data_IF_328384933810
#
_entry.id   IF_328384933810
#
_cell.length_a   1.000
_cell.length_b   1.000
_cell.length_c   1.000
_cell.angle_alpha   90.00
_cell.angle_beta   90.00
_cell.angle_gamma   90.00
#
_symmetry.space_group_name_H-M   'P 1'
#
loop_
_entity.id
_entity.type
_entity.pdbx_description
1 polymer ?
#
# COMPACT_ATOMS: atom_id res chain seq x y z
N UNK A 1 6.63 -13.21 11.81
CA UNK A 1 7.03 -13.92 10.66
C UNK A 1 6.16 -12.94 9.52
N UNK A 2 5.27 -12.32 9.38
CA UNK A 2 5.07 -11.10 8.25
C UNK A 2 6.38 -10.25 8.32
N UNK A 3 6.49 -9.84 8.94
CA UNK A 3 7.95 -8.29 9.11
C UNK A 3 9.08 -9.06 8.21
N UNK A 4 9.39 -10.24 8.44
CA UNK A 4 10.46 -11.12 7.99
C UNK A 4 9.89 -11.03 5.88
N UNK A 5 8.95 -11.55 5.96
CA UNK A 5 8.56 -11.40 4.47
C UNK A 5 8.34 -10.33 3.81
N UNK A 6 7.75 -8.85 4.61
CA UNK A 6 7.82 -7.78 3.93
C UNK A 6 9.46 -7.40 3.67
N UNK A 7 10.34 -7.86 4.42
CA UNK A 7 11.72 -7.05 4.71
C UNK A 7 12.81 -8.44 3.00
N UNK A 8 12.20 -9.26 2.96
CA UNK A 8 12.32 -9.98 1.83
C UNK A 8 11.85 -9.62 0.77
N UNK A 9 10.50 -9.10 0.65
CA UNK A 9 10.14 -8.18 0.06
C UNK A 9 10.59 -6.93 -0.76
N UNK A 10 11.39 -6.51 0.23
CA UNK A 10 12.08 -5.32 0.14
C UNK A 10 11.36 -4.05 0.59
N UNK A 11 10.58 -4.10 1.57
CA UNK A 11 9.64 -3.02 1.89
C UNK A 11 10.75 -1.89 2.67
N UNK A 12 11.00 -0.66 2.45
CA UNK A 12 11.73 0.04 3.28
C UNK A 12 11.45 0.48 4.38
N UNK A 13 9.73 0.55 4.85
CA UNK A 13 9.44 1.19 6.25
C UNK A 13 8.52 -0.44 6.43
N UNK A 14 8.60 -0.81 7.62
CA UNK A 14 7.64 -1.79 8.30
C UNK A 14 7.13 -0.56 9.52
N UNK A 15 5.72 -0.74 9.67
CA UNK A 15 5.24 0.15 10.90
C UNK A 15 4.41 -1.39 11.34
N UNK A 16 5.16 -1.44 12.71
CA UNK A 16 5.31 -2.61 13.22
C UNK A 16 4.07 -2.76 13.82
N UNK A 17 3.17 -1.34 14.48
CA UNK A 17 1.92 -1.07 15.39
C UNK A 17 2.03 -0.06 16.24
N UNK A 18 1.47 0.01 16.74
CA UNK A 18 0.86 0.75 18.02
C UNK A 18 1.16 0.63 19.33
N UNK A 19 2.67 0.73 20.07
CA UNK A 19 3.26 0.22 20.85
C UNK A 19 2.65 0.71 22.32
N UNK A 20 1.86 1.76 22.64
CA UNK A 20 1.03 2.02 23.81
C UNK A 20 -0.34 1.27 23.31
N UNK A 21 -1.02 1.02 22.20
CA UNK A 21 -1.73 -0.04 22.67
C UNK A 21 -2.36 -1.30 23.03
N UNK A 22 -1.48 -1.56 23.46
CA UNK A 22 -1.62 -3.02 24.96
C UNK A 22 -0.06 -3.71 24.86
N UNK A 23 0.09 -4.01 26.26
CA UNK A 23 1.35 -4.96 26.65
C UNK A 23 2.02 -5.94 25.08
N UNK A 24 0.96 -6.55 24.76
CA UNK A 24 1.57 -7.59 23.49
C UNK A 24 1.45 -6.64 22.35
N UNK A 25 0.88 -5.68 21.81
CA UNK A 25 1.22 -4.66 20.69
C UNK A 25 2.84 -4.15 20.88
N UNK A 26 3.42 -3.92 22.56
CA UNK A 26 4.93 -3.32 23.01
C UNK A 26 5.31 -4.57 22.49
N UNK A 27 5.09 -5.74 23.02
CA UNK A 27 6.36 -7.31 22.83
C UNK A 27 6.41 -7.46 21.30
N UNK A 28 5.38 -7.27 20.64
CA UNK A 28 5.74 -7.55 19.20
C UNK A 28 6.35 -6.75 18.59
N UNK A 29 5.95 -5.26 18.49
CA UNK A 29 7.32 -4.20 18.22
C UNK A 29 8.76 -4.49 18.63
N UNK A 30 8.96 -5.06 20.09
CA UNK A 30 10.33 -5.38 20.33
C UNK A 30 10.80 -6.61 19.80
N UNK A 31 10.21 -7.76 19.72
CA UNK A 31 10.71 -9.04 19.08
C UNK A 31 10.72 -8.38 17.22
N UNK A 32 9.89 -7.64 16.52
CA UNK A 32 10.53 -7.80 15.41
C UNK A 32 11.68 -6.57 14.79
N UNK A 33 11.45 -5.76 16.28
CA UNK A 33 13.00 -4.99 16.35
C UNK A 33 14.09 -5.51 16.41
N UNK A 34 14.27 -6.80 16.92
CA UNK A 34 15.06 -7.61 17.16
C UNK A 34 15.60 -8.72 15.88
N UNK A 35 14.51 -8.62 15.22
CA UNK A 35 15.12 -9.51 14.25
C UNK A 35 15.12 -8.85 12.42
N UNK A 36 14.48 -7.65 12.04
CA UNK A 36 14.45 -6.60 11.26
C UNK A 36 16.34 -6.36 11.02
N UNK A 37 16.49 -6.18 9.74
CA UNK A 37 18.17 -5.54 9.64
C UNK A 37 17.89 -4.87 8.32
N UNK A 38 17.68 -4.71 7.61
CA UNK A 38 17.45 -3.87 6.21
C UNK A 38 16.36 -2.56 5.93
N UNK A 39 15.11 -3.07 6.33
CA UNK A 39 14.02 -2.34 6.44
C UNK A 39 13.99 -1.39 7.74
N UNK A 40 13.02 -0.89 7.89
CA UNK A 40 12.97 1.01 9.15
C UNK A 40 12.05 0.30 9.57
N UNK A 41 12.47 -0.02 11.25
CA UNK A 41 10.95 -0.25 11.54
C UNK A 41 10.51 0.75 12.34
N UNK A 42 9.27 0.87 12.25
CA UNK A 42 8.34 2.05 12.89
C UNK A 42 7.53 1.36 13.68
N UNK A 43 6.99 2.60 15.00
CA UNK A 43 6.30 2.44 15.82
C UNK A 43 5.23 3.92 15.39
N UNK A 44 3.86 3.61 15.36
CA UNK A 44 3.14 4.92 15.81
C UNK A 44 2.81 4.99 17.25
N UNK A 45 2.49 6.36 17.12
CA UNK A 45 1.88 7.18 18.62
C UNK A 45 1.31 8.70 18.32
N UNK A 46 -0.01 7.84 19.24
CA UNK A 46 -0.36 9.85 19.59
C UNK A 46 0.61 10.68 19.82
N UNK A 47 0.22 11.73 19.24
CA UNK A 47 1.41 13.51 19.97
C UNK A 47 1.34 13.44 21.22
N UNK A 48 1.57 12.28 22.00
CA UNK A 48 1.40 12.50 23.54
C UNK A 48 2.58 12.16 24.19
N UNK A 49 3.20 12.65 25.27
CA UNK A 49 4.77 12.17 25.61
C UNK A 49 5.07 10.44 26.33
N UNK A 50 3.61 10.10 26.77
CA UNK A 50 3.25 8.47 27.15
C UNK A 50 3.87 7.67 25.74
N UNK A 51 2.81 7.88 24.96
CA UNK A 51 2.70 6.99 23.72
C UNK A 51 3.93 7.27 22.73
N UNK A 52 4.58 8.36 22.65
CA UNK A 52 5.76 8.58 21.83
C UNK A 52 7.33 7.59 22.56
N UNK A 53 7.27 7.62 24.03
CA UNK A 53 7.82 7.24 24.81
C UNK A 53 8.25 5.60 24.93
N UNK A 54 7.17 5.17 24.64
CA UNK A 54 6.34 3.30 24.26
C UNK A 54 7.12 3.19 22.86
N UNK A 55 6.91 4.29 22.40
CA UNK A 55 7.30 3.39 20.54
C UNK A 55 8.52 3.39 20.63
N UNK A 56 9.31 4.50 21.25
CA UNK A 56 10.70 4.83 20.89
C UNK A 56 11.87 3.30 21.68
N UNK A 57 10.84 2.96 22.83
CA UNK A 57 11.45 2.05 23.86
C UNK A 57 10.86 0.71 23.09
N UNK A 58 9.85 0.49 22.43
CA UNK A 58 9.74 -0.65 21.72
C UNK A 58 10.93 -0.61 20.43
N UNK A 59 11.14 0.02 19.50
CA UNK A 59 11.85 -0.27 18.75
C UNK A 59 13.73 0.20 18.98
N UNK A 60 13.92 0.23 20.05
CA UNK A 60 14.87 0.68 20.54
C UNK A 60 16.25 -0.08 19.69
N UNK A 61 15.88 -2.03 19.80
CA UNK A 61 16.80 -2.92 19.27
C UNK A 61 16.73 -2.93 17.70
N UNK A 62 16.16 -2.01 17.34
CA UNK A 62 15.93 -2.35 15.27
C UNK A 62 17.66 -1.15 15.10
N UNK A 63 17.94 -2.04 14.41
CA UNK A 63 19.38 -0.63 13.80
C UNK A 63 19.13 0.39 12.58
N UNK A 64 17.47 0.40 12.19
CA UNK A 64 16.72 1.16 11.39
C UNK A 64 15.28 1.22 12.26
N UNK A 65 15.25 3.00 12.43
CA UNK A 65 14.65 2.68 13.45
C UNK A 65 13.48 3.99 13.16
N UNK A 66 11.85 4.40 13.24
CA UNK A 66 11.10 5.54 12.78
C UNK A 66 10.34 5.40 14.16
N UNK A 67 10.00 6.89 14.30
CA UNK A 67 8.89 6.70 15.40
C UNK A 67 7.47 7.82 14.12
N UNK A 68 6.41 6.91 14.43
CA UNK A 68 5.69 8.10 13.55
C UNK A 68 4.91 8.62 14.30
N UNK A 69 4.27 9.58 14.78
CA UNK A 69 3.73 10.29 15.47
C UNK A 69 2.19 10.88 14.81
N UNK A 70 1.15 11.60 15.09
CA UNK A 70 0.22 12.29 14.23
C UNK A 70 -0.45 12.68 15.21
N UNK A 71 -1.15 13.66 14.63
CA UNK A 71 -2.51 14.41 15.89
C UNK A 71 -3.80 15.00 14.70
N UNK A 72 -5.15 15.26 14.76
CA UNK A 72 -6.16 15.74 14.40
C UNK A 72 -5.92 16.67 13.80
N UNK A 73 -5.99 16.94 12.32
CA UNK A 73 -5.85 18.67 12.03
C UNK A 73 -7.34 19.48 11.66
N UNK A 74 -8.45 18.50 11.23
CA UNK A 74 -9.55 18.95 10.96
C UNK A 74 -10.18 19.79 12.14
N UNK A 75 -11.12 20.94 11.92
CA UNK A 75 -11.62 21.79 12.70
C UNK A 75 -12.82 20.76 13.50
N UNK A 76 -13.37 19.79 12.53
CA UNK A 76 -14.31 18.74 13.53
C UNK A 76 -13.22 18.10 14.25
N UNK A 77 -12.29 17.50 14.10
CA UNK A 77 -11.51 16.73 15.41
C UNK A 77 -10.89 16.99 16.10
N UNK A 78 -10.45 18.49 15.95
CA UNK A 78 -10.25 19.59 17.40
C UNK A 78 -10.76 20.00 17.79
N UNK A 79 -12.22 20.22 17.42
CA UNK A 79 -13.43 20.25 18.21
C UNK A 79 -13.94 19.53 19.34
N UNK A 80 -14.27 18.35 18.44
CA UNK A 80 -15.21 17.17 18.84
C UNK A 80 -13.93 16.42 19.64
N UNK A 81 -13.38 15.90 18.89
CA UNK A 81 -12.48 14.44 19.05
C UNK A 81 -11.13 15.12 20.64
N UNK A 82 -10.47 16.42 20.12
CA UNK A 82 -9.61 16.65 21.34
C UNK A 82 -10.10 17.86 22.16
N UNK A 83 -10.90 18.32 21.87
CA UNK A 83 -11.37 19.66 22.78
C UNK A 83 -10.02 20.49 22.77
N UNK A 84 -9.07 20.80 21.51
CA UNK A 84 -8.05 21.48 21.68
C UNK A 84 -7.99 22.78 20.75
N UNK A 85 -7.63 24.35 20.66
CA UNK A 85 -7.64 25.13 19.74
C UNK A 85 -6.01 24.78 18.85
N UNK A 86 -6.28 25.08 17.68
CA UNK A 86 -5.43 24.93 17.00
C UNK A 86 -3.74 25.50 17.69
N UNK A 87 -3.68 26.26 18.53
CA UNK A 87 -2.45 26.82 18.74
C UNK A 87 -1.93 25.65 19.99
N UNK A 88 -2.88 25.08 20.28
CA UNK A 88 -2.59 23.70 21.71
C UNK A 88 -2.62 22.28 20.34
N UNK A 89 -2.89 22.62 19.10
CA UNK A 89 -2.81 21.44 18.46
C UNK A 89 -1.48 21.05 17.87
N UNK A 90 -0.73 22.22 17.37
CA UNK A 90 0.42 22.67 17.13
C UNK A 90 1.46 22.29 18.16
N UNK A 91 1.55 22.67 19.30
CA UNK A 91 1.78 22.81 20.53
C UNK A 91 2.16 21.68 21.16
N UNK A 92 1.40 20.68 20.69
CA UNK A 92 1.34 19.08 20.91
C UNK A 92 2.20 18.49 19.89
N UNK A 93 2.09 18.79 18.87
CA UNK A 93 2.59 18.34 17.83
C UNK A 93 4.40 18.32 17.81
N UNK A 94 4.77 19.22 18.41
CA UNK A 94 5.79 20.22 18.30
C UNK A 94 6.81 19.13 19.54
N UNK A 95 5.99 18.73 20.81
CA UNK A 95 5.99 18.42 21.80
C UNK A 95 6.65 16.93 21.83
N UNK A 96 5.88 16.46 20.82
CA UNK A 96 6.05 14.99 20.24
C UNK A 96 7.24 14.57 19.43
N UNK A 97 7.32 15.46 18.55
CA UNK A 97 8.28 15.42 17.61
C UNK A 97 9.90 15.47 18.46
N UNK A 98 9.53 16.64 19.52
CA UNK A 98 11.15 16.83 20.59
C UNK A 98 11.43 15.87 21.14
N UNK A 99 10.44 14.84 21.83
CA UNK A 99 10.46 13.48 22.55
C UNK A 99 11.03 12.32 21.62
N UNK A 100 9.99 12.45 20.37
CA UNK A 100 10.86 11.24 19.29
C UNK A 100 12.02 11.38 19.06
N UNK A 101 12.69 13.08 19.16
CA UNK A 101 14.27 12.95 18.60
C UNK A 101 15.30 12.47 19.77
N UNK A 102 14.73 12.07 21.21
CA UNK A 102 15.84 11.43 21.94
C UNK A 102 15.89 9.69 21.53
N UNK A 103 14.86 9.14 20.53
CA UNK A 103 14.80 8.11 20.23
C UNK A 103 15.61 8.04 18.78
N UNK A 104 15.04 8.92 18.10
CA UNK A 104 15.57 8.74 16.44
C UNK A 104 15.41 9.74 16.08
N UNK A 105 16.59 10.04 14.74
CA UNK A 105 16.58 11.44 13.77
C UNK A 105 15.34 11.49 12.48
N UNK A 106 15.01 9.78 12.30
CA UNK A 106 13.84 9.63 11.71
C UNK A 106 12.55 9.60 11.94
N UNK A 107 11.81 10.69 11.94
CA UNK A 107 10.61 10.98 12.50
C UNK A 107 9.59 11.42 11.38
N UNK A 108 8.28 10.70 11.23
CA UNK A 108 7.46 10.90 10.57
C UNK A 108 6.33 11.36 10.94
N UNK A 109 5.94 12.25 10.83
CA UNK A 109 4.38 13.15 11.08
C UNK A 109 3.32 13.27 10.59
N UNK A 110 2.24 12.79 11.01
CA UNK A 110 1.44 13.16 9.88
C UNK A 110 -0.02 13.77 10.58
N UNK A 111 -0.92 14.16 9.73
CA UNK A 111 -2.00 15.64 9.63
C UNK A 111 -3.04 14.40 9.97
N UNK A 112 -3.06 14.37 10.65
CA UNK A 112 -4.58 12.98 10.66
C UNK A 112 -5.60 13.76 10.37
N UNK A 113 -6.41 13.66 9.19
CA UNK A 113 -7.64 14.24 8.30
C UNK A 113 -7.29 15.56 8.04
N UNK A 114 -6.21 15.34 7.14
CA UNK A 114 -5.53 16.38 6.60
C UNK A 114 -6.74 16.63 5.34
N UNK A 115 -7.38 15.41 4.48
CA UNK A 115 -8.20 16.01 3.36
C UNK A 115 -9.29 16.97 3.78
N UNK A 116 -10.01 16.98 4.98
CA UNK A 116 -10.87 18.03 5.72
C UNK A 116 -10.05 19.13 6.48
N UNK A 117 -9.30 18.76 6.60
CA UNK A 117 -8.28 20.52 7.27
C UNK A 117 -8.16 21.46 6.55
N UNK A 118 -8.51 22.74 7.26
CA UNK A 118 -8.11 23.59 6.66
C UNK A 118 -6.67 23.74 5.89
N UNK A 119 -6.25 24.62 5.06
CA UNK A 119 -5.32 24.66 4.20
C UNK A 119 -4.12 25.51 4.91
N UNK A 120 -4.77 26.56 5.30
CA UNK A 120 -3.97 27.58 5.94
C UNK A 120 -3.21 27.06 7.50
N UNK A 121 -4.20 26.66 8.23
CA UNK A 121 -3.96 25.56 9.06
C UNK A 121 -2.48 24.34 9.25
N UNK A 122 -2.85 23.55 8.02
CA UNK A 122 -1.86 22.50 7.29
C UNK A 122 -0.33 23.36 7.13
N UNK A 123 -0.23 24.74 6.67
CA UNK A 123 0.66 24.83 6.46
C UNK A 123 1.63 25.41 7.85
N UNK A 124 0.91 25.93 8.49
CA UNK A 124 1.31 26.07 9.94
C UNK A 124 2.36 25.11 10.33
N UNK A 125 1.37 24.28 11.13
CA UNK A 125 1.66 22.87 11.58
C UNK A 125 2.70 22.28 11.03
N UNK A 126 2.77 21.74 9.36
CA UNK A 126 3.95 20.79 8.87
C UNK A 126 5.16 22.14 8.99
N UNK A 127 4.76 23.23 8.66
CA UNK A 127 6.08 23.92 8.73
C UNK A 127 6.96 23.90 10.42
N UNK A 128 5.96 24.14 11.52
CA UNK A 128 6.45 23.34 12.85
C UNK A 128 7.34 22.12 12.91
N UNK A 129 6.36 21.22 12.35
CA UNK A 129 6.87 19.76 12.39
C UNK A 129 7.60 19.57 11.98
N UNK A 130 8.14 20.28 10.85
CA UNK A 130 9.70 20.10 9.97
C UNK A 130 10.79 20.94 11.00
N UNK A 131 10.37 22.09 11.29
CA UNK A 131 11.64 22.58 11.40
C UNK A 131 11.62 22.35 13.15
N UNK A 132 11.04 21.45 13.78
CA UNK A 132 11.43 20.86 14.98
C UNK A 132 11.96 19.17 14.99
N UNK A 133 12.19 19.00 13.56
CA UNK A 133 12.53 17.88 13.29
C UNK A 133 11.95 16.59 12.71
N UNK A 134 10.96 16.68 12.31
CA UNK A 134 10.22 15.76 11.39
C UNK A 134 10.65 15.56 10.08
N UNK A 135 11.34 14.42 9.64
CA UNK A 135 11.65 14.22 8.38
C UNK A 135 11.51 14.08 6.89
N UNK A 136 10.02 12.70 7.63
CA UNK A 136 8.86 12.72 6.60
C UNK A 136 7.45 13.18 7.19
N UNK A 137 6.91 13.80 6.28
CA UNK A 137 5.43 14.64 6.30
C UNK A 137 4.41 13.63 5.37
N UNK A 138 3.40 13.00 5.90
CA UNK A 138 2.64 12.21 5.81
C UNK A 138 1.14 13.22 5.86
N UNK A 139 0.34 12.77 4.23
CA UNK A 139 -0.76 13.80 4.35
C UNK A 139 -1.78 12.42 4.45
N UNK A 140 -2.60 12.61 5.54
CA UNK A 140 -3.64 10.95 5.10
C UNK A 140 -5.31 11.43 4.91
N UNK A 141 -5.85 11.09 3.81
CA UNK A 141 -7.02 10.71 3.26
C UNK A 141 -7.61 10.08 4.18
N UNK A 142 -7.89 10.05 5.75
CA UNK A 142 -8.45 9.38 6.45
C UNK A 142 -9.70 9.04 6.33
N UNK A 143 -10.19 9.38 6.19
CA UNK A 143 -11.71 9.23 5.73
C UNK A 143 -12.39 8.29 4.10
N UNK A 144 -11.22 8.32 3.21
CA UNK A 144 -11.54 7.71 1.73
C UNK A 144 -12.43 8.86 1.30
N UNK A 145 -11.99 10.27 1.31
CA UNK A 145 -13.30 10.94 0.84
C UNK A 145 -12.74 11.86 -0.33
N UNK A 146 -11.33 11.82 -0.65
CA UNK A 146 -11.29 12.79 -1.84
C UNK A 146 -10.98 11.93 -3.05
N UNK A 147 -11.18 12.33 -4.42
CA UNK A 147 -10.60 11.99 -4.97
C UNK A 147 -9.19 12.29 -6.41
N UNK A 148 -8.99 11.74 -7.09
CA UNK A 148 -7.83 11.67 -7.20
C UNK A 148 -7.12 13.05 -7.81
N UNK A 149 -7.64 13.89 -8.48
CA UNK A 149 -7.57 15.06 -9.18
C UNK A 149 -7.15 16.29 -8.22
N UNK A 150 -8.44 16.03 -7.27
CA UNK A 150 -8.19 17.19 -5.74
C UNK A 150 -7.49 16.67 -4.96
N UNK A 151 -7.00 15.35 -4.98
CA UNK A 151 -5.88 14.68 -3.40
C UNK A 151 -4.52 15.40 -4.59
N UNK A 152 -4.62 15.15 -5.50
CA UNK A 152 -3.21 15.33 -6.23
C UNK A 152 -2.51 16.86 -6.36
N UNK A 153 -3.64 17.68 -6.16
CA UNK A 153 -3.63 19.23 -6.34
C UNK A 153 -3.41 19.45 -4.99
N UNK A 154 -3.86 19.05 -3.77
CA UNK A 154 -3.92 19.33 -2.31
C UNK A 154 -2.79 18.87 -1.92
N UNK A 155 -2.38 18.09 -2.02
CA UNK A 155 -0.63 17.65 -2.01
C UNK A 155 0.38 18.72 -2.28
N UNK A 156 0.42 18.45 -3.90
CA UNK A 156 1.21 19.79 -4.22
C UNK A 156 1.07 21.10 -3.91
N UNK A 157 -0.15 22.08 -3.36
CA UNK A 157 -0.33 22.86 -2.79
C UNK A 157 0.36 23.16 -1.54
N UNK A 158 -0.03 21.93 -0.63
CA UNK A 158 0.57 22.10 0.32
C UNK A 158 1.92 21.96 0.31
N UNK A 159 2.69 21.48 -0.68
CA UNK A 159 4.09 21.82 -1.00
C UNK A 159 4.44 22.90 -1.27
N UNK A 160 4.21 23.62 -2.14
CA UNK A 160 4.00 25.21 -2.84
C UNK A 160 4.67 25.60 -1.18
N UNK A 161 3.10 25.94 -0.79
CA UNK A 161 3.27 26.74 0.42
C UNK A 161 4.05 26.78 1.65
N UNK A 162 4.10 25.52 1.80
CA UNK A 162 4.91 25.46 3.56
C UNK A 162 6.73 25.99 2.85
N UNK A 163 7.20 26.53 3.77
CA UNK A 163 8.72 27.00 3.45
C UNK A 163 9.67 26.52 3.71
N UNK A 164 9.79 25.54 4.77
CA UNK A 164 10.62 24.66 4.77
C UNK A 164 10.25 22.72 4.31
N UNK A 165 9.58 23.23 3.00
CA UNK A 165 9.14 21.96 2.62
C UNK A 165 9.76 21.17 2.11
N UNK A 166 10.96 21.52 1.14
CA UNK A 166 12.30 20.58 1.05
C UNK A 166 13.06 20.04 1.70
N UNK A 167 12.89 20.33 2.85
CA UNK A 167 13.80 19.44 4.17
C UNK A 167 13.14 18.11 4.55
N UNK A 168 11.99 17.52 3.78
CA UNK A 168 11.25 16.88 4.73
C UNK A 168 10.59 15.62 3.26
N UNK A 169 10.79 14.71 3.52
CA UNK A 169 10.15 14.10 2.83
C UNK A 169 8.49 13.88 2.29
N UNK A 170 7.96 14.13 1.39
CA UNK A 170 6.44 13.85 1.53
C UNK A 170 6.04 12.51 1.16
N UNK A 171 4.88 11.93 2.14
CA UNK A 171 4.01 11.03 1.88
C UNK A 171 2.83 10.78 2.06
N UNK A 172 2.00 9.89 1.52
CA UNK A 172 0.56 10.22 1.31
C UNK A 172 0.08 8.76 1.89
N UNK A 173 -1.46 9.08 2.72
CA UNK A 173 -2.01 7.55 3.46
C UNK A 173 -3.51 7.65 2.54
N UNK A 174 -3.76 6.54 2.01
CA UNK A 174 -5.51 6.53 1.53
C UNK A 174 -5.95 5.62 2.04
N UNK A 175 -7.08 5.75 2.38
CA UNK A 175 -8.49 5.25 2.68
C UNK A 175 -9.01 4.89 1.38
N UNK A 176 -9.78 3.32 1.41
CA UNK A 176 -10.58 2.79 0.51
C UNK A 176 -11.99 3.19 0.52
N UNK A 177 -12.44 3.67 1.48
CA UNK A 177 -13.85 3.55 1.31
C UNK A 177 -15.00 3.74 0.12
N UNK A 178 -14.15 5.26 -0.83
CA UNK A 178 -15.08 5.05 -1.85
C UNK A 178 -14.21 3.91 -3.09
N UNK A 179 -13.39 3.37 -2.95
CA UNK A 179 -12.53 2.68 -3.92
C UNK A 179 -11.68 3.27 -4.21
N UNK A 180 -10.85 4.20 -4.19
CA UNK A 180 -9.85 5.06 -4.78
C UNK A 180 -8.89 5.22 -3.80
N UNK A 181 -8.46 4.44 -3.10
CA UNK A 181 -6.96 4.67 -2.09
C UNK A 181 -6.12 4.60 -3.06
N UNK A 182 -5.89 3.63 -3.88
CA UNK A 182 -4.30 3.60 -4.94
C UNK A 182 -4.70 4.91 -6.21
N UNK A 183 -5.76 4.82 -6.62
CA UNK A 183 -5.57 5.86 -7.35
C UNK A 183 -5.54 7.91 -6.98
N UNK A 184 -5.49 7.90 -5.61
CA UNK A 184 -5.35 8.74 -4.77
C UNK A 184 -3.78 9.10 -4.04
N UNK A 185 -3.73 7.79 -3.70
CA UNK A 185 -2.14 7.44 -3.69
C UNK A 185 -1.17 8.24 -4.79
N UNK A 186 -1.38 7.29 -5.85
CA UNK A 186 -0.62 7.83 -7.12
C UNK A 186 -0.66 9.03 -7.49
N UNK A 187 -1.86 9.51 -7.36
CA UNK A 187 -1.87 11.02 -7.68
C UNK A 187 -1.29 11.90 -6.76
N UNK A 188 -1.06 11.70 -5.55
CA UNK A 188 -0.36 12.39 -4.57
C UNK A 188 1.40 12.48 -4.83
N UNK A 189 1.65 11.21 -5.54
CA UNK A 189 2.98 10.85 -6.37
C UNK A 189 3.08 11.70 -7.59
N UNK A 190 2.48 12.20 -8.02
CA UNK A 190 2.72 12.15 -9.55
C UNK A 190 2.45 13.97 -9.76
N UNK A 191 1.36 14.49 -9.31
CA UNK A 191 0.82 15.41 -9.32
C UNK A 191 1.16 15.94 -7.82
N UNK A 192 1.04 15.85 -6.72
CA UNK A 192 1.68 16.25 -5.36
C UNK A 192 2.94 16.39 -5.18
N UNK A 193 3.84 15.15 -6.02
CA UNK A 193 5.52 15.17 -5.89
C UNK A 193 5.45 14.13 -4.45
N UNK A 194 4.77 13.60 -3.79
CA UNK A 194 5.14 12.72 -2.89
C UNK A 194 6.19 11.71 -3.43
N UNK A 195 7.14 10.86 -2.13
CA UNK A 195 8.07 9.88 -2.83
C UNK A 195 8.14 9.05 -1.81
N UNK A 196 7.04 9.00 -1.10
CA UNK A 196 6.21 7.98 0.10
C UNK A 196 5.43 7.58 0.19
N UNK A 197 4.52 6.46 -0.32
CA UNK A 197 3.25 5.58 0.04
C UNK A 197 2.79 5.06 1.31
N UNK A 198 2.02 5.40 2.27
CA UNK A 198 1.58 4.48 3.41
C UNK A 198 0.51 3.62 2.43
N UNK A 199 1.01 1.87 2.71
CA UNK A 199 0.20 0.72 1.60
C UNK A 199 -0.09 -0.32 2.69
N UNK A 200 -0.84 -1.01 2.57
CA UNK A 200 -0.83 -2.84 3.11
C UNK A 200 -0.90 -3.73 2.72
N UNK A 201 -0.82 -4.76 2.34
CA UNK A 201 -1.28 -5.94 1.69
C UNK A 201 -2.18 -6.56 1.82
N UNK A 202 -2.64 -6.61 0.27
CA UNK A 202 -4.09 -6.68 -0.18
C UNK A 202 -4.78 -5.62 0.33
N UNK A 203 -4.82 -4.70 1.07
CA UNK A 203 -5.13 -3.16 0.79
C UNK A 203 -5.93 -3.18 2.36
N UNK A 204 -5.36 -4.29 3.42
CA UNK A 204 -6.12 -4.54 4.63
C UNK A 204 -6.14 -3.19 5.05
N UNK A 205 -6.85 -2.82 6.35
CA UNK A 205 -6.93 -1.63 6.96
C UNK A 205 -8.57 -1.18 7.21
N UNK A 206 -8.80 -0.18 8.00
CA UNK A 206 -10.16 0.40 8.65
C UNK A 206 -11.02 0.32 7.58
N UNK A 207 -12.30 -0.10 8.26
CA UNK A 207 -13.42 -0.21 7.01
C UNK A 207 -13.57 -0.72 5.79
N UNK A 208 -12.99 0.00 4.82
CA UNK A 208 -13.36 -0.57 3.23
C UNK A 208 -11.70 -1.23 3.05
N UNK A 209 -10.68 -0.41 4.17
CA UNK A 209 -9.38 -1.03 4.11
C UNK A 209 -8.58 0.35 3.40
N UNK A 210 -7.46 0.03 3.45
CA UNK A 210 -5.77 1.03 2.71
C UNK A 210 -5.78 1.10 0.97
N UNK A 211 -4.82 1.88 0.79
CA UNK A 211 -4.17 1.29 -0.01
C UNK A 211 -3.59 0.28 -0.59
N UNK A 212 -3.80 -0.77 -1.48
CA UNK A 212 -2.78 -1.95 -1.90
C UNK A 212 -1.23 -1.79 -2.37
N UNK A 213 -0.38 -1.97 -1.34
CA UNK A 213 1.18 -2.06 -1.71
C UNK A 213 1.04 -2.81 -3.26
N UNK A 214 0.77 -4.27 -3.70
CA UNK A 214 0.86 -4.61 -4.60
C UNK A 214 0.31 -4.03 -5.63
N UNK A 215 -0.93 -2.99 -5.70
CA UNK A 215 -1.38 -2.59 -6.84
C UNK A 215 -0.67 -1.19 -7.27
N UNK A 216 -0.17 -0.43 -6.18
CA UNK A 216 0.85 0.80 -6.21
C UNK A 216 1.96 0.39 -7.02
N UNK A 217 2.73 -0.68 -6.45
CA UNK A 217 3.96 -1.08 -7.14
C UNK A 217 3.96 -1.75 -8.50
N UNK A 218 3.04 -2.49 -8.42
CA UNK A 218 2.71 -2.85 -10.20
C UNK A 218 2.55 -1.80 -10.75
N UNK A 219 1.38 -0.86 -10.79
CA UNK A 219 1.20 0.07 -11.30
C UNK A 219 2.89 0.90 -11.89
N UNK A 220 3.57 1.10 -10.88
CA UNK A 220 4.73 1.85 -10.99
C UNK A 220 5.85 0.92 -11.88
N UNK A 221 5.72 0.37 -11.96
CA UNK A 221 6.51 -0.95 -12.39
C UNK A 221 6.24 -1.29 -14.15
N UNK A 222 4.72 -1.38 -13.82
CA UNK A 222 4.21 -1.36 -15.81
C UNK A 222 4.64 -0.26 -16.23
N UNK A 223 4.07 0.69 -15.34
CA UNK A 223 3.77 2.01 -16.08
C UNK A 223 5.19 2.83 -16.27
N UNK A 224 6.33 2.82 -15.91
CA UNK A 224 7.83 2.96 -15.39
C UNK A 224 7.52 4.45 -16.61
N UNK A 225 7.31 4.46 -18.11
CA UNK A 225 7.58 4.99 -19.45
C UNK A 225 6.24 6.28 -18.52
N UNK A 226 5.45 6.55 -18.08
CA UNK A 226 4.82 7.33 -17.27
C UNK A 226 5.15 8.07 -15.87
N UNK A 227 5.50 6.92 -15.10
CA UNK A 227 5.98 7.28 -13.52
C UNK A 227 7.01 7.45 -13.18
N UNK A 228 8.07 7.45 -14.40
CA UNK A 228 9.47 7.98 -14.08
C UNK A 228 10.31 7.74 -13.02
N UNK A 229 9.61 6.55 -12.15
CA UNK A 229 10.25 6.05 -10.82
C UNK A 229 10.73 5.24 -11.13
N UNK A 230 11.72 4.83 -9.77
CA UNK A 230 12.26 3.04 -9.63
C UNK A 230 11.44 3.17 -8.01
N UNK A 231 11.35 1.40 -8.36
CA UNK A 231 10.39 0.57 -6.84
C UNK A 231 11.23 -0.96 -6.85
N UNK A 232 12.01 -0.28 -6.10
CA UNK A 232 13.00 -1.55 -4.89
C UNK A 232 12.04 -2.87 -4.81
N UNK A 233 11.04 -2.96 -5.29
CA UNK A 233 10.25 -4.52 -4.54
C UNK A 233 10.72 -5.65 -5.17
N UNK A 234 10.74 -6.65 -4.38
CA UNK A 234 10.66 -8.25 -5.18
C UNK A 234 9.52 -8.31 -5.52
N UNK A 235 9.06 -7.92 -6.78
CA UNK A 235 7.50 -8.17 -7.15
C UNK A 235 7.37 -9.44 -7.16
N UNK A 236 8.21 -10.77 -7.55
CA UNK A 236 7.82 -11.80 -7.30
C UNK A 236 7.78 -12.40 -5.89
N UNK A 237 7.56 -11.76 -4.88
CA UNK A 237 7.51 -12.05 -3.43
C UNK A 237 6.02 -11.75 -3.35
N UNK A 238 5.33 -11.02 -4.85
CA UNK A 238 3.74 -10.21 -4.12
C UNK A 238 2.74 -11.14 -3.77
N UNK A 239 2.58 -12.29 -4.60
CA UNK A 239 1.96 -12.95 -4.41
C UNK A 239 1.68 -14.34 -2.95
N UNK A 240 3.02 -14.66 -2.66
CA UNK A 240 3.63 -15.15 -2.18
C UNK A 240 3.06 -14.53 -0.49
N UNK A 241 3.28 -13.03 -0.39
CA UNK A 241 3.46 -12.59 0.55
C UNK A 241 1.70 -12.08 0.66
N UNK A 242 1.12 -11.81 0.01
CA UNK A 242 -0.40 -11.68 0.12
C UNK A 242 -1.03 -12.79 0.67
N UNK A 243 -0.23 -14.17 0.10
CA UNK A 243 -1.38 -15.55 0.70
C UNK A 243 -0.60 -15.36 1.90
N UNK A 244 0.67 -15.35 2.80
CA UNK A 244 1.33 -15.60 4.13
C UNK A 244 0.24 -14.29 4.80
N UNK A 245 -0.41 -12.96 4.62
CA UNK A 245 -0.98 -12.10 5.19
C UNK A 245 -2.58 -12.68 5.38
N UNK A 246 -3.02 -13.22 3.93
CA UNK A 246 -4.38 -13.56 4.18
C UNK A 246 -4.27 -15.38 4.98
N UNK A 247 -3.47 -15.63 4.69
CA UNK A 247 -3.27 -17.14 6.23
C UNK A 247 -3.39 -16.67 7.63
N UNK A 248 -2.40 -15.55 7.81
CA UNK A 248 -2.37 -15.06 9.30
C UNK A 248 -3.52 -14.28 9.74
N UNK A 249 -4.12 -13.43 8.95
CA UNK A 249 -5.04 -12.56 9.78
C UNK A 249 -6.57 -13.64 9.27
N UNK A 250 -6.97 -14.08 8.49
CA UNK A 250 -8.27 -14.89 7.94
C UNK A 250 -8.89 -14.38 7.16
N UNK A 251 -8.20 -12.96 6.47
CA UNK A 251 -9.06 -12.31 5.53
C UNK A 251 -9.03 -12.64 4.50
N UNK A 252 -9.60 -13.48 3.43
CA UNK A 252 -9.44 -13.95 2.25
C UNK A 252 -9.16 -12.84 1.21
N UNK A 253 -8.55 -13.20 0.17
CA UNK A 253 -8.09 -12.87 -0.82
C UNK A 253 -9.26 -12.35 -1.83
N UNK A 254 -9.93 -12.09 -2.53
CA UNK A 254 -10.84 -12.09 -3.66
C UNK A 254 -10.46 -12.50 -4.84
N UNK A 255 -11.27 -13.24 -5.57
CA UNK A 255 -10.44 -14.17 -6.29
C UNK A 255 -10.29 -13.03 -7.84
N UNK A 256 -11.20 -12.12 -7.38
CA UNK A 256 -10.38 -10.73 -9.13
C UNK A 256 -9.89 -9.63 -8.44
N UNK A 257 -9.31 -9.50 -7.40
CA UNK A 257 -8.33 -8.69 -6.90
C UNK A 257 -7.34 -8.99 -7.79
N UNK A 258 -6.93 -7.40 -8.15
CA UNK A 258 -5.51 -7.14 -8.91
C UNK A 258 -4.36 -7.19 -8.63
N UNK A 259 -3.33 -7.86 -9.08
CA UNK A 259 -2.24 -8.61 -9.33
C UNK A 259 -2.26 -9.73 -8.88
N UNK A 260 -2.63 -10.17 -7.08
CA UNK A 260 -2.38 -11.31 -6.84
C UNK A 260 -3.70 -12.26 -6.46
N UNK A 261 -5.35 -11.63 -6.90
CA UNK A 261 -6.40 -12.56 -6.83
C UNK A 261 -6.15 -13.91 -7.73
N UNK A 262 -6.58 -14.89 -7.40
CA UNK A 262 -6.97 -16.27 -8.47
C UNK A 262 -7.22 -16.10 -10.07
N UNK A 263 -8.24 -14.98 -10.28
CA UNK A 263 -8.54 -14.79 -11.60
C UNK A 263 -7.83 -13.81 -11.84
N UNK A 264 -6.78 -13.23 -11.45
CA UNK A 264 -6.20 -11.69 -12.03
C UNK A 264 -5.15 -12.37 -13.68
N UNK A 265 -4.64 -13.46 -13.96
CA UNK A 265 -4.12 -13.94 -15.03
C UNK A 265 -5.12 -15.17 -15.82
N UNK A 266 -6.23 -15.25 -15.57
CA UNK A 266 -7.25 -15.97 -15.88
C UNK A 266 -7.91 -15.16 -16.86
N UNK A 267 -7.64 -16.06 -18.11
CA UNK A 267 -8.50 -15.86 -19.52
C UNK A 267 -9.81 -16.97 -19.89
N UNK A 268 -11.36 -15.97 -19.32
CA UNK A 268 -12.15 -17.21 -19.93
C UNK A 268 -13.06 -17.13 -21.56
N UNK A 269 -12.60 -15.90 -22.27
CA UNK A 269 -13.05 -16.02 -23.18
C UNK A 269 -12.08 -16.12 -24.41
N UNK A 270 -12.78 -16.83 -25.11
CA UNK A 270 -12.41 -17.44 -26.47
C UNK A 270 -11.53 -16.65 -27.15
N UNK A 271 -11.92 -15.48 -27.41
CA UNK A 271 -11.21 -14.22 -28.28
C UNK A 271 -10.03 -13.95 -27.37
N UNK A 272 -9.60 -13.75 -26.19
CA UNK A 272 -8.90 -13.45 -24.92
C UNK A 272 -7.93 -14.87 -25.21
N UNK A 273 -8.54 -15.85 -25.16
CA UNK A 273 -6.89 -17.43 -25.04
C UNK A 273 -6.98 -17.11 -26.38
N UNK A 274 -7.59 -16.79 -27.70
CA UNK A 274 -6.76 -16.92 -28.85
C UNK A 274 -5.49 -16.04 -28.82
N UNK A 275 -6.07 -14.72 -28.86
CA UNK A 275 -4.88 -13.81 -28.64
C UNK A 275 -3.49 -14.23 -27.73
N UNK A 276 -4.01 -14.54 -26.32
CA UNK A 276 -2.91 -14.90 -25.49
C UNK A 276 -1.82 -15.98 -26.13
N UNK A 277 -2.57 -16.59 -26.45
CA UNK A 277 -2.00 -18.62 -27.13
C UNK A 277 -1.24 -17.66 -28.45
N UNK A 278 -1.49 -16.34 -29.53
CA UNK A 278 -0.91 -15.88 -29.89
C UNK A 278 0.63 -15.15 -29.89
N UNK A 279 -0.16 -14.70 -29.13
CA UNK A 279 0.92 -13.48 -28.30
C UNK A 279 0.84 -12.98 -26.81
N UNK A 280 1.05 -13.24 -25.73
CA UNK A 280 0.69 -13.04 -24.33
C UNK A 280 0.59 -11.38 -24.18
N UNK A 281 1.40 -10.38 -24.72
CA UNK A 281 1.04 -9.38 -24.59
C UNK A 281 -0.04 -8.25 -25.21
N UNK A 282 -0.90 -8.89 -25.81
CA UNK A 282 -2.25 -8.79 -26.56
C UNK A 282 -3.46 -8.39 -25.56
N UNK A 283 -3.34 -9.12 -24.57
CA UNK A 283 -4.42 -8.97 -22.99
C UNK A 283 -3.33 -8.82 -21.97
N UNK A 284 -2.41 -9.06 -21.84
CA UNK A 284 -0.99 -9.36 -20.44
C UNK A 284 -0.35 -7.53 -20.41
N UNK A 285 -0.39 -7.02 -19.35
CA UNK A 285 0.30 -6.22 -19.33
C UNK A 285 1.38 -6.58 -18.41
N UNK A 286 1.36 -7.75 -17.54
CA UNK A 286 2.34 -8.08 -16.79
C UNK A 286 2.01 -9.40 -17.26
N UNK A 287 3.34 -10.18 -16.48
CA UNK A 287 3.41 -11.86 -16.41
C UNK A 287 2.77 -12.15 -14.81
N UNK A 288 2.10 -13.44 -15.17
CA UNK A 288 1.89 -14.11 -13.87
C UNK A 288 3.15 -14.43 -12.75
N UNK A 289 3.99 -14.96 -13.53
CA UNK A 289 5.44 -15.04 -12.95
C UNK A 289 5.80 -13.75 -12.47
N UNK A 290 5.52 -12.63 -12.68
CA UNK A 290 6.37 -11.13 -12.51
C UNK A 290 6.23 -11.03 -11.13
N UNK A 291 4.61 -11.38 -10.84
CA UNK A 291 4.35 -11.09 -9.57
C UNK A 291 4.04 -12.28 -8.46
N UNK A 292 4.70 -13.55 -9.01
CA UNK A 292 4.86 -14.49 -8.41
C UNK A 292 4.10 -15.97 -8.39
N UNK A 293 2.94 -15.87 -9.18
CA UNK A 293 2.39 -17.02 -9.89
C UNK A 293 2.85 -17.83 -10.56
N UNK A 294 2.77 -19.31 -10.67
CA UNK A 294 3.52 -20.34 -11.28
C UNK A 294 3.19 -20.28 -12.78
N UNK A 295 1.80 -20.08 -13.14
CA UNK A 295 1.51 -20.10 -14.31
C UNK A 295 0.31 -19.27 -14.83
N UNK A 296 -0.02 -18.87 -15.75
CA UNK A 296 -1.58 -18.43 -16.37
C UNK A 296 -2.18 -19.94 -16.16
N UNK A 297 -3.66 -19.19 -16.33
CA UNK A 297 -5.11 -20.37 -15.69
C UNK A 297 -5.92 -20.04 -17.06
N UNK A 298 -5.75 -20.98 -18.05
CA UNK A 298 -6.86 -21.12 -18.99
C UNK A 298 -8.24 -21.85 -18.69
N UNK A 299 -8.70 -20.57 -18.18
CA UNK A 299 -10.13 -21.90 -17.23
C UNK A 299 -11.05 -21.77 -18.91
N UNK A 300 -11.40 -23.47 -18.92
CA UNK A 300 -12.48 -23.71 -19.86
C UNK A 300 -13.75 -23.22 -19.21
N UNK A 301 -14.80 -22.75 -20.13
CA UNK A 301 -16.12 -22.45 -20.20
C UNK A 301 -16.62 -22.28 -21.11
N UNK A 302 -18.39 -22.11 -20.38
CA UNK A 302 -19.20 -21.88 -21.89
C UNK A 302 -18.69 -21.08 -22.97
N UNK A 303 -17.78 -20.03 -22.82
CA UNK A 303 -17.38 -19.14 -23.49
C UNK A 303 -15.75 -19.14 -24.45
N UNK A 304 -15.31 -20.20 -24.16
CA UNK A 304 -13.86 -20.67 -24.54
C UNK A 304 -13.92 -21.48 -25.73
N UNK A 305 -13.30 -20.61 -26.51
CA UNK A 305 -12.79 -21.12 -28.32
C UNK A 305 -12.19 -22.19 -28.74
N UNK A 306 -12.40 -22.78 -29.79
CA UNK A 306 -11.65 -24.06 -29.71
C UNK A 306 -10.42 -24.41 -30.02
N UNK A 307 -9.47 -22.97 -29.80
CA UNK A 307 -7.62 -22.76 -29.50
C UNK A 307 -7.65 -23.25 -28.38
N UNK A 308 -8.58 -22.58 -27.36
CA UNK A 308 -8.44 -22.86 -25.75
C UNK A 308 -8.54 -24.52 -25.52
N UNK A 309 -9.26 -24.91 -25.94
CA UNK A 309 -10.05 -26.50 -25.98
C UNK A 309 -8.99 -27.13 -26.23
N UNK A 310 -8.79 -27.54 -27.63
CA UNK A 310 -7.32 -28.21 -27.88
C UNK A 310 -5.93 -27.43 -26.92
N UNK A 311 -5.51 -27.10 -26.60
CA UNK A 311 -4.54 -26.31 -25.89
C UNK A 311 -4.54 -27.28 -24.53
N UNK A 312 -6.22 -27.00 -23.98
CA UNK A 312 -6.01 -28.25 -22.49
C UNK A 312 -6.23 -29.31 -22.94
N UNK A 313 -6.68 -29.88 -23.94
CA UNK A 313 -6.48 -31.52 -24.39
C UNK A 313 -5.31 -31.85 -24.29
N UNK A 314 -4.54 -31.02 -25.07
CA UNK A 314 -3.41 -31.54 -24.90
C UNK A 314 -1.87 -31.64 -23.59
N UNK A 315 -1.96 -30.92 -22.80
CA UNK A 315 -2.03 -30.23 -21.36
C UNK A 315 -2.42 -31.21 -20.74
N UNK A 316 -3.52 -32.04 -20.44
CA UNK A 316 -4.23 -33.07 -19.64
C UNK A 316 -3.35 -34.76 -19.99
N UNK A 317 -2.78 -34.86 -21.43
CA UNK A 317 -1.66 -35.53 -21.70
C UNK A 317 -3.50 -36.46 -23.01
N UNK A 318 -4.66 -36.23 -23.19
CA UNK A 318 -5.21 -36.66 -23.82
C UNK A 318 -5.07 -37.09 -25.31
N UNK A 319 -4.99 -38.24 -25.55
CA UNK A 319 -4.83 -38.75 -27.06
C UNK A 319 -5.77 -38.26 -27.96
N UNK A 320 -5.43 -37.94 -29.18
CA UNK A 320 -6.47 -37.01 -30.15
C UNK A 320 -5.68 -38.14 -31.28
N UNK A 321 -6.52 -38.33 -32.19
CA UNK A 321 -6.37 -39.22 -33.30
C UNK A 321 -6.56 -38.26 -34.74
N UNK A 322 -7.67 -37.48 -34.50
CA UNK A 322 -7.90 -36.24 -35.81
C UNK A 322 -8.06 -34.93 -35.49
N UNK A 323 -8.30 -33.85 -35.78
CA UNK A 323 -9.11 -32.97 -35.44
C UNK A 323 -10.77 -33.14 -35.92
N UNK A 324 -10.97 -33.91 -36.31
CA UNK A 324 -12.38 -33.89 -36.45
C UNK A 324 -12.80 -35.04 -34.94
N UNK A 325 -12.15 -35.51 -34.27
CA UNK A 325 -12.23 -35.63 -32.86
C UNK A 325 -12.06 -34.49 -31.89
N UNK A 326 -11.21 -33.66 -32.24
CA UNK A 326 -11.84 -32.40 -31.74
C UNK A 326 -12.44 -31.68 -31.63
N UNK A 327 -12.82 -31.52 -32.92
CA UNK A 327 -13.94 -30.93 -33.17
C UNK A 327 -15.51 -31.22 -32.31
N UNK A 328 -15.52 -32.71 -32.54
CA UNK A 328 -16.79 -33.52 -32.23
C UNK A 328 -16.70 -33.23 -30.41
N UNK A 329 -15.04 -33.32 -29.58
CA UNK A 329 -15.26 -33.14 -28.40
C UNK A 329 -15.56 -31.56 -27.95
N UNK A 330 -15.23 -30.90 -28.78
CA UNK A 330 -15.48 -29.51 -28.52
C UNK A 330 -17.29 -29.26 -28.57
N UNK A 331 -17.74 -29.45 -29.60
CA UNK A 331 -19.40 -29.72 -29.95
C UNK A 331 -19.79 -29.73 -28.60
N UNK A 332 -19.44 -30.92 -27.84
CA UNK A 332 -19.98 -31.50 -26.91
C UNK A 332 -19.63 -30.76 -25.69
N UNK A 333 -18.63 -30.46 -25.77
CA UNK A 333 -18.27 -29.60 -24.57
C UNK A 333 -19.31 -28.18 -24.68
N UNK A 334 -19.63 -27.30 -25.43
CA UNK A 334 -20.26 -26.38 -25.85
C UNK A 334 -21.70 -26.69 -25.48
N UNK A 335 -22.22 -27.85 -25.27
CA UNK A 335 -23.72 -27.88 -25.10
C UNK A 335 -23.83 -28.00 -23.34
#
# INVERSE_FOLDING_TARGET
RIAKQLEFLGVDVIEAGFAAASPGDFESICAISKVIRNSTVCSLARANPSDVRKAGEAIAAAPRRRIHTFIATSPLHMEKKLNMTPEQVISRAVEAIRIAKEYTDDIEFSCEDASRSQPEFLYRIIEAAIREGATTINIPDTVGYAVPSEFGAFVRDLREHVYNSDQAVWSVHCHNDLGLAVANSLSGVIHGGARQIECSINGLGERAGNCALEEVVMAVKTRNDFFKLGVDINTRQLVPTSKLVSSVTGFPIQPNKAVVGSNAFSHASGIHQDGVIKHRETYEIMTAEDVGWTSNRMVLGKLSGRSAFRQRVRELGIPTKSEAEIDDAFARFKD
#
